data_IF_881407793074
#
_entry.id   IF_881407793074
#
_cell.length_a   1.000
_cell.length_b   1.000
_cell.length_c   1.000
_cell.angle_alpha   90.00
_cell.angle_beta   90.00
_cell.angle_gamma   90.00
#
_symmetry.space_group_name_H-M   'P 1'
#
loop_
_entity.id
_entity.type
_entity.pdbx_description
1 polymer ?
#
# COMPACT_ATOMS: atom_id res chain seq x y z
N UNK A 1 -37.03 31.52 -6.82
CA UNK A 1 -37.19 30.57 -6.21
C UNK A 1 -38.32 31.09 -5.26
N UNK A 2 -39.07 30.15 -4.41
CA UNK A 2 -39.74 30.16 -3.27
C UNK A 2 -39.11 29.10 -2.16
N UNK A 3 -38.74 29.84 -1.07
CA UNK A 3 -37.61 30.07 0.21
C UNK A 3 -38.99 29.40 1.25
N UNK A 4 -37.89 28.75 2.07
CA UNK A 4 -39.18 28.20 3.42
C UNK A 4 -39.91 29.76 3.74
N UNK A 5 -38.54 30.13 4.23
CA UNK A 5 -39.08 31.92 4.76
C UNK A 5 -40.69 32.56 3.82
N UNK A 6 -40.59 32.71 2.71
CA UNK A 6 -41.74 32.65 1.77
C UNK A 6 -43.16 32.23 1.80
N UNK A 7 -42.79 31.00 2.30
CA UNK A 7 -43.74 30.31 2.31
C UNK A 7 -44.54 30.59 3.80
N UNK A 8 -43.52 30.66 4.83
CA UNK A 8 -43.92 31.42 5.99
C UNK A 8 -44.89 32.10 6.17
N UNK A 9 -44.48 33.37 5.43
CA UNK A 9 -45.06 34.77 5.12
C UNK A 9 -46.05 34.89 4.47
N UNK A 10 -46.48 33.55 3.28
CA UNK A 10 -47.67 33.48 2.92
C UNK A 10 -48.62 33.65 3.76
N UNK A 11 -48.01 32.70 4.50
CA UNK A 11 -49.35 32.22 6.24
C UNK A 11 -49.55 33.23 6.95
N UNK A 12 -48.39 34.04 7.13
CA UNK A 12 -48.26 35.48 8.15
C UNK A 12 -49.18 36.15 7.35
N UNK A 13 -49.32 36.67 6.28
CA UNK A 13 -49.85 38.16 5.73
C UNK A 13 -51.55 37.33 5.36
N UNK A 14 -51.41 35.72 5.02
CA UNK A 14 -52.97 35.57 4.74
C UNK A 14 -53.83 35.25 6.30
N UNK A 15 -53.22 34.68 7.46
CA UNK A 15 -53.73 35.55 9.15
C UNK A 15 -54.11 36.60 9.59
N UNK A 16 -53.42 37.74 8.92
CA UNK A 16 -53.69 39.17 8.87
C UNK A 16 -54.31 39.56 7.98
N UNK A 17 -55.29 38.75 7.24
CA UNK A 17 -56.77 39.36 6.54
C UNK A 17 -56.18 39.92 5.26
N UNK A 18 -54.77 39.68 4.72
CA UNK A 18 -54.68 40.09 3.51
C UNK A 18 -55.37 38.99 2.31
N UNK A 19 -56.04 39.53 1.30
CA UNK A 19 -56.22 38.74 -0.05
C UNK A 19 -55.00 37.50 -0.85
N UNK A 20 -55.56 36.86 -1.56
CA UNK A 20 -54.71 35.61 -1.86
C UNK A 20 -54.06 36.64 -3.09
N UNK A 21 -54.91 37.83 -3.64
CA UNK A 21 -54.32 38.51 -4.88
C UNK A 21 -53.32 39.53 -4.05
N UNK A 22 -53.54 40.23 -3.17
CA UNK A 22 -52.59 41.14 -2.43
C UNK A 22 -51.35 40.38 -1.96
N UNK A 23 -51.69 39.15 -1.44
CA UNK A 23 -50.19 38.43 -1.07
C UNK A 23 -49.38 38.05 -2.85
N UNK A 24 -49.97 37.66 -3.28
CA UNK A 24 -49.34 37.29 -4.81
C UNK A 24 -48.73 38.31 -5.10
N UNK A 25 -49.29 39.48 -5.00
CA UNK A 25 -48.93 40.96 -5.54
C UNK A 25 -47.17 41.35 -4.42
N UNK A 26 -47.31 41.20 -3.73
CA UNK A 26 -46.38 41.26 -2.55
C UNK A 26 -45.44 40.52 -2.93
N UNK A 27 -45.33 39.78 -2.64
CA UNK A 27 -44.45 38.54 -3.03
C UNK A 27 -43.85 37.75 -4.32
N UNK A 28 -44.05 39.11 -4.83
CA UNK A 28 -44.37 38.32 -6.51
C UNK A 28 -44.18 36.87 -7.23
N UNK A 29 -45.56 35.99 -6.70
CA UNK A 29 -45.54 34.82 -6.80
C UNK A 29 -46.79 34.50 -7.15
N UNK A 30 -47.14 33.61 -7.92
CA UNK A 30 -48.34 33.42 -8.36
C UNK A 30 -49.63 33.35 -8.02
N UNK A 31 -50.47 33.49 -7.49
CA UNK A 31 -51.60 33.21 -7.14
C UNK A 31 -51.98 31.80 -6.80
N UNK A 32 -52.01 30.97 -7.81
CA UNK A 32 -51.74 29.61 -7.29
C UNK A 32 -50.76 29.11 -6.43
N UNK A 33 -49.37 29.74 -6.64
CA UNK A 33 -48.52 29.22 -5.22
C UNK A 33 -49.06 29.48 -4.12
N UNK A 34 -49.81 30.77 -3.98
CA UNK A 34 -50.29 31.17 -2.46
C UNK A 34 -50.95 30.20 -1.98
N UNK A 35 -51.92 29.50 -3.05
CA UNK A 35 -53.63 28.95 -2.69
C UNK A 35 -52.69 27.44 -2.29
N UNK A 36 -51.93 27.12 -3.28
CA UNK A 36 -51.17 26.00 -2.87
C UNK A 36 -50.42 25.91 -1.28
N UNK A 37 -49.35 26.20 -0.95
CA UNK A 37 -48.88 26.55 0.17
C UNK A 37 -50.20 27.02 1.20
N UNK A 38 -51.20 27.46 0.91
CA UNK A 38 -51.88 27.91 1.94
C UNK A 38 -52.87 26.22 2.52
N UNK A 39 -53.06 25.58 1.24
CA UNK A 39 -54.01 24.34 1.36
C UNK A 39 -53.21 23.17 2.17
N UNK A 40 -51.56 23.62 1.83
CA UNK A 40 -50.95 22.05 2.55
C UNK A 40 -49.73 23.15 3.48
N UNK A 41 -50.21 23.09 4.35
CA UNK A 41 -49.39 24.42 5.67
C UNK A 41 -48.28 23.13 6.12
N UNK A 42 -47.59 22.12 5.94
CA UNK A 42 -47.34 20.92 5.97
C UNK A 42 -45.99 20.97 4.87
N UNK A 43 -46.34 21.66 3.31
CA UNK A 43 -45.75 21.73 2.75
C UNK A 43 -44.26 22.88 2.49
N UNK A 44 -43.30 22.01 2.53
CA UNK A 44 -42.11 22.60 2.84
C UNK A 44 -41.94 22.72 1.14
N UNK A 45 -40.60 23.76 0.44
CA UNK A 45 -40.42 23.64 -0.83
C UNK A 45 -39.55 23.18 -1.26
N UNK A 46 -39.61 21.93 -1.87
CA UNK A 46 -38.96 20.91 -2.62
C UNK A 46 -38.58 21.01 -4.09
N UNK A 47 -37.60 21.02 -4.36
CA UNK A 47 -37.22 20.41 -5.97
C UNK A 47 -38.38 19.09 -6.16
N UNK A 48 -39.06 19.04 -7.30
CA UNK A 48 -39.23 17.50 -8.01
C UNK A 48 -37.63 17.00 -8.47
N UNK A 49 -37.97 15.53 -8.53
CA UNK A 49 -36.33 14.86 -8.85
C UNK A 49 -36.33 15.35 -10.43
N UNK A 50 -35.30 15.43 -10.41
CA UNK A 50 -34.78 15.66 -11.68
C UNK A 50 -34.93 14.79 -12.91
N UNK A 51 -34.84 14.90 -13.75
CA UNK A 51 -35.16 13.89 -14.99
C UNK A 51 -33.81 13.70 -15.44
N UNK A 52 -33.51 11.79 -15.12
CA UNK A 52 -32.20 11.39 -15.76
C UNK A 52 -31.61 11.46 -16.68
N UNK A 53 -29.95 12.34 -16.19
CA UNK A 53 -29.31 12.61 -17.24
C UNK A 53 -28.23 11.63 -17.85
N UNK A 54 -27.90 11.83 -19.40
CA UNK A 54 -27.33 10.56 -19.17
C UNK A 54 -25.89 10.95 -19.03
N UNK A 55 -25.06 9.33 -17.99
CA UNK A 55 -23.73 9.80 -17.20
C UNK A 55 -22.50 9.68 -18.47
N UNK A 56 -21.61 10.37 -18.39
CA UNK A 56 -20.38 9.97 -19.34
C UNK A 56 -19.86 8.17 -19.36
N UNK A 57 -20.41 7.82 -17.86
CA UNK A 57 -19.92 6.41 -17.73
C UNK A 57 -20.98 5.68 -18.30
N UNK A 58 -22.59 5.81 -18.82
CA UNK A 58 -23.30 5.02 -19.29
C UNK A 58 -22.70 4.23 -20.59
N UNK A 59 -22.45 4.47 -21.42
CA UNK A 59 -21.81 3.84 -22.39
C UNK A 59 -20.91 2.60 -22.35
N UNK A 60 -19.85 2.91 -21.45
CA UNK A 60 -18.70 1.88 -21.02
C UNK A 60 -19.67 0.92 -19.56
N UNK A 61 -20.59 1.22 -18.95
CA UNK A 61 -21.44 0.80 -18.15
C UNK A 61 -21.37 -1.25 -18.69
N UNK A 62 -21.50 -1.57 -19.46
CA UNK A 62 -21.75 -3.02 -19.91
C UNK A 62 -19.74 -3.44 -20.05
N UNK A 63 -19.01 -3.02 -20.49
CA UNK A 63 -17.70 -3.62 -20.19
C UNK A 63 -17.34 -3.23 -18.88
N UNK A 64 -17.61 -2.34 -17.68
CA UNK A 64 -17.79 -2.13 -16.28
C UNK A 64 -18.14 -3.85 -15.59
N UNK A 65 -19.42 -4.16 -15.95
CA UNK A 65 -20.06 -5.33 -15.48
C UNK A 65 -19.56 -6.35 -15.92
N UNK A 66 -19.13 -6.52 -17.70
CA UNK A 66 -18.47 -7.94 -17.70
C UNK A 66 -16.93 -7.75 -17.09
N UNK A 67 -16.07 -6.86 -16.66
CA UNK A 67 -14.68 -6.61 -15.94
C UNK A 67 -14.88 -7.17 -14.62
N UNK A 68 -15.53 -6.41 -13.91
CA UNK A 68 -16.46 -7.18 -12.53
C UNK A 68 -16.49 -8.86 -12.29
N UNK A 69 -17.10 -8.92 -13.34
CA UNK A 69 -17.70 -10.55 -13.64
C UNK A 69 -16.36 -11.34 -13.92
N UNK A 70 -15.81 -10.72 -14.78
CA UNK A 70 -14.20 -11.49 -14.33
C UNK A 70 -13.26 -11.48 -13.39
N UNK A 71 -13.27 -10.13 -12.90
CA UNK A 71 -12.44 -10.20 -11.56
C UNK A 71 -12.63 -10.80 -10.18
N UNK A 72 -13.89 -11.85 -10.63
CA UNK A 72 -14.81 -12.39 -9.37
C UNK A 72 -13.99 -13.83 -8.72
N UNK A 73 -13.74 -13.93 -7.42
CA UNK A 73 -14.57 -13.46 -6.40
C UNK A 73 -13.66 -11.93 -6.20
N UNK A 74 -12.86 -11.50 -6.47
CA UNK A 74 -11.88 -10.23 -6.28
C UNK A 74 -12.05 -9.27 -6.65
N UNK A 75 -12.32 -8.04 -5.50
CA UNK A 75 -12.70 -6.57 -6.35
C UNK A 75 -11.48 -5.86 -6.42
N UNK A 76 -11.46 -5.14 -7.54
CA UNK A 76 -10.70 -4.88 -8.09
C UNK A 76 -11.06 -2.77 -7.45
N UNK A 77 -10.02 -1.72 -7.36
CA UNK A 77 -9.72 -0.45 -6.80
C UNK A 77 -10.73 0.14 -7.85
N UNK A 78 -11.41 1.16 -8.00
CA UNK A 78 -11.81 2.22 -9.07
C UNK A 78 -10.66 2.51 -10.05
N UNK A 79 -9.02 2.77 -9.27
CA UNK A 79 -7.69 3.54 -10.02
C UNK A 79 -7.52 2.38 -10.71
N UNK A 80 -8.33 1.49 -10.88
CA UNK A 80 -7.91 -0.29 -12.25
C UNK A 80 -8.81 0.22 -13.36
N UNK A 81 -10.53 0.34 -12.69
CA UNK A 81 -11.30 0.59 -13.63
C UNK A 81 -11.04 2.22 -14.55
N UNK A 82 -10.66 2.88 -13.79
CA UNK A 82 -10.18 3.93 -14.69
C UNK A 82 -9.05 4.11 -15.80
N UNK A 83 -8.38 3.44 -15.26
CA UNK A 83 -6.74 3.62 -15.83
C UNK A 83 -7.53 2.58 -17.67
N UNK A 84 -8.49 1.80 -17.41
CA UNK A 84 -9.07 0.47 -18.32
C UNK A 84 -10.07 1.24 -19.69
N UNK A 85 -10.53 2.23 -18.47
CA UNK A 85 -11.66 2.51 -19.04
C UNK A 85 -10.90 4.09 -19.83
N UNK A 86 -9.93 4.82 -19.58
CA UNK A 86 -9.64 5.74 -20.46
C UNK A 86 -8.44 5.30 -21.67
N UNK A 87 -8.23 4.17 -21.62
CA UNK A 87 -7.27 3.33 -22.60
C UNK A 87 -8.45 2.80 -23.82
N UNK A 88 -10.00 3.24 -23.42
CA UNK A 88 -10.84 2.92 -23.76
C UNK A 88 -12.31 4.39 -24.44
N UNK A 89 -11.11 5.69 -24.27
CA UNK A 89 -11.28 6.80 -24.35
C UNK A 89 -12.48 7.33 -23.02
N UNK A 90 -12.76 7.02 -22.01
CA UNK A 90 -13.33 7.67 -21.30
C UNK A 90 -12.75 8.66 -20.48
N UNK A 91 -13.52 10.21 -20.69
CA UNK A 91 -12.80 11.17 -20.07
C UNK A 91 -14.06 11.71 -18.76
N UNK A 92 -14.19 11.10 -18.18
CA UNK A 92 -15.24 11.09 -17.10
C UNK A 92 -14.55 11.27 -15.95
N UNK A 93 -15.02 11.67 -14.39
CA UNK A 93 -14.06 11.80 -13.35
C UNK A 93 -14.55 10.54 -12.57
N UNK A 94 -13.44 10.42 -11.49
CA UNK A 94 -13.16 8.99 -10.62
C UNK A 94 -14.24 9.04 -9.91
N UNK A 95 -15.28 10.25 -9.71
CA UNK A 95 -16.15 10.61 -8.59
C UNK A 95 -17.30 9.44 -9.46
N UNK A 96 -18.01 9.98 -10.38
CA UNK A 96 -18.65 9.37 -11.37
C UNK A 96 -18.29 7.56 -11.18
N UNK A 97 -17.35 6.91 -11.15
CA UNK A 97 -17.10 5.64 -11.15
C UNK A 97 -17.41 4.94 -9.89
N UNK A 98 -16.69 5.64 -9.18
CA UNK A 98 -16.54 5.29 -7.62
C UNK A 98 -18.16 5.46 -6.96
N UNK A 99 -18.96 6.15 -7.31
CA UNK A 99 -20.40 6.34 -6.84
C UNK A 99 -21.16 4.65 -7.80
N UNK A 100 -21.06 4.72 -8.84
CA UNK A 100 -21.43 3.76 -9.39
C UNK A 100 -21.10 1.97 -9.31
N UNK A 101 -19.83 2.08 -8.78
CA UNK A 101 -19.26 0.87 -8.39
C UNK A 101 -19.48 0.79 -6.73
N UNK A 102 -19.88 1.93 -5.88
CA UNK A 102 -20.56 1.73 -4.37
C UNK A 102 -22.23 0.54 -4.65
N UNK A 103 -22.83 0.84 -5.71
CA UNK A 103 -23.81 0.54 -5.81
C UNK A 103 -23.44 -1.02 -6.60
N UNK A 104 -22.53 -1.49 -7.00
CA UNK A 104 -22.01 -2.69 -7.30
C UNK A 104 -21.49 -4.20 -6.05
N UNK A 105 -21.24 -2.95 -5.12
CA UNK A 105 -20.94 -3.94 -4.03
C UNK A 105 -21.31 -2.67 -2.35
N UNK A 106 -21.43 -4.09 -1.70
CA UNK A 106 -21.35 -4.12 -0.36
C UNK A 106 -20.52 -3.03 0.53
N UNK A 107 -20.97 -2.18 1.51
CA UNK A 107 -19.79 -1.24 2.43
C UNK A 107 -18.99 -2.20 2.77
N UNK A 108 -17.62 -1.93 3.18
CA UNK A 108 -16.68 -2.14 3.93
C UNK A 108 -16.35 -1.51 5.50
N UNK A 109 -16.17 -1.96 6.34
CA UNK A 109 -15.60 -1.31 7.69
C UNK A 109 -13.84 -0.41 7.55
N UNK A 110 -14.00 0.68 7.74
CA UNK A 110 -12.71 1.26 7.88
C UNK A 110 -11.50 0.92 9.20
N UNK A 111 -10.67 0.82 8.77
CA UNK A 111 -9.49 0.24 9.32
C UNK A 111 -9.18 1.33 10.84
N UNK A 112 -8.67 1.40 11.71
CA UNK A 112 -7.81 2.26 12.43
C UNK A 112 -6.67 2.00 12.21
N UNK A 113 -5.53 3.24 11.96
CA UNK A 113 -4.46 3.38 11.29
C UNK A 113 -3.45 4.29 12.10
N UNK A 114 -2.61 3.25 12.82
CA UNK A 114 -1.48 4.44 13.56
C UNK A 114 0.06 4.52 12.05
N UNK A 115 0.22 5.41 12.81
CA UNK A 115 1.62 6.11 11.69
C UNK A 115 2.81 6.07 12.37
N UNK A 116 3.89 5.92 11.37
CA UNK A 116 5.33 5.79 12.13
C UNK A 116 6.10 6.33 10.46
N UNK A 117 6.51 7.31 10.58
CA UNK A 117 7.92 7.94 9.38
C UNK A 117 9.23 7.52 10.03
N UNK A 118 9.88 7.78 9.08
CA UNK A 118 11.11 7.51 9.27
C UNK A 118 12.32 8.31 8.58
N UNK A 119 13.19 8.56 8.67
CA UNK A 119 14.16 9.86 7.80
C UNK A 119 14.57 9.08 6.87
N UNK A 120 14.67 10.19 5.99
CA UNK A 120 15.18 9.34 4.11
C UNK A 120 16.81 9.20 4.02
N UNK A 121 16.66 7.82 4.02
CA UNK A 121 17.75 6.71 3.51
C UNK A 121 17.48 5.61 4.43
N UNK A 122 17.02 6.27 6.11
CA UNK A 122 17.25 5.45 7.25
C UNK A 122 16.77 4.09 7.24
N UNK A 123 15.44 3.96 6.65
CA UNK A 123 14.62 2.13 6.29
C UNK A 123 14.37 1.85 5.49
N UNK A 124 14.26 0.88 5.04
CA UNK A 124 13.49 -0.12 3.93
C UNK A 124 12.61 -1.12 4.87
N UNK A 125 11.38 -1.62 4.32
CA UNK A 125 10.82 -2.87 4.97
C UNK A 125 10.67 -3.74 3.68
N UNK A 126 10.91 -4.58 4.34
CA UNK A 126 10.93 -6.12 3.10
C UNK A 126 10.06 -6.82 3.46
N UNK A 127 9.31 -7.85 2.47
CA UNK A 127 8.22 -8.89 2.95
C UNK A 127 8.48 -9.53 1.55
N UNK A 128 8.08 -10.74 2.15
CA UNK A 128 7.19 -11.84 0.89
C UNK A 128 6.31 -11.96 1.30
N UNK A 129 5.14 -11.61 0.36
CA UNK A 129 4.12 -11.87 0.01
C UNK A 129 3.67 -13.05 -1.44
N UNK A 130 2.51 -13.84 -0.18
CA UNK A 130 1.79 -14.73 -0.79
C UNK A 130 1.06 -14.52 -2.39
N UNK A 131 0.73 -14.95 -3.65
CA UNK A 131 -0.02 -14.40 -4.37
C UNK A 131 -0.81 -15.82 -4.60
N UNK A 132 -0.04 -17.26 -5.10
CA UNK A 132 -0.55 -18.04 -5.11
C UNK A 132 0.28 -19.53 -4.43
N UNK A 133 -0.70 -20.36 -3.49
CA UNK A 133 0.27 -21.27 -3.14
C UNK A 133 -0.38 -22.59 -3.70
N UNK A 134 0.74 -23.66 -3.74
CA UNK A 134 0.60 -24.74 -3.94
C UNK A 134 1.16 -25.60 -5.48
N UNK A 135 0.73 -26.29 -5.95
CA UNK A 135 1.40 -26.63 -7.53
C UNK A 135 2.48 -25.34 -7.93
N UNK A 136 1.31 -24.48 -8.23
CA UNK A 136 1.99 -23.37 -9.34
C UNK A 136 2.24 -22.20 -8.33
N UNK A 137 3.30 -22.29 -7.44
CA UNK A 137 3.45 -21.62 -6.23
C UNK A 137 3.78 -20.00 -7.13
N UNK A 138 3.43 -18.76 -6.74
CA UNK A 138 3.81 -17.47 -6.96
C UNK A 138 4.06 -16.32 -5.70
N UNK A 139 5.29 -16.08 -5.40
CA UNK A 139 5.49 -15.36 -3.97
C UNK A 139 5.93 -13.73 -4.83
N UNK A 140 5.67 -12.78 -4.63
CA UNK A 140 6.78 -10.98 -4.62
C UNK A 140 7.34 -11.20 -3.48
N UNK A 141 8.52 -11.14 -3.46
CA UNK A 141 9.18 -10.00 -2.94
C UNK A 141 8.62 -8.59 -2.84
N UNK A 142 8.98 -7.80 -2.02
CA UNK A 142 8.31 -6.52 -2.26
C UNK A 142 9.65 -5.37 -0.94
N UNK A 143 9.89 -4.54 -1.22
CA UNK A 143 10.86 -3.78 -0.78
C UNK A 143 10.34 -2.06 -0.80
N UNK A 144 10.04 -1.50 0.18
CA UNK A 144 9.18 -0.29 0.47
C UNK A 144 10.37 0.78 1.01
N UNK A 145 10.72 1.72 0.82
CA UNK A 145 11.80 2.51 1.68
C UNK A 145 10.69 3.62 2.56
N UNK A 146 10.98 3.52 3.64
CA UNK A 146 10.36 4.34 4.97
C UNK A 146 10.31 5.92 4.58
N UNK A 147 10.81 6.97 3.80
CA UNK A 147 10.56 8.17 3.79
C UNK A 147 9.51 7.98 2.50
N UNK A 148 10.60 8.16 1.23
CA UNK A 148 10.00 8.33 0.16
C UNK A 148 8.72 7.33 -0.24
N UNK A 149 8.50 6.11 0.49
CA UNK A 149 7.74 4.98 -0.53
C UNK A 149 7.92 4.00 -1.74
N UNK A 150 8.93 4.71 -2.08
CA UNK A 150 9.12 3.78 -3.17
C UNK A 150 9.18 2.53 -3.31
N UNK A 151 8.93 1.64 -3.88
CA UNK A 151 8.37 0.19 -4.03
C UNK A 151 9.53 -0.19 -5.06
N UNK A 152 9.47 -1.55 -4.64
CA UNK A 152 10.16 -2.36 -5.74
C UNK A 152 9.18 -3.72 -5.15
N UNK A 153 9.19 -4.70 -6.57
CA UNK A 153 8.65 -5.65 -6.31
C UNK A 153 9.19 -6.48 -7.56
N UNK A 154 9.77 -8.21 -6.61
CA UNK A 154 9.89 -8.81 -7.87
C UNK A 154 9.53 -10.20 -7.82
N UNK A 155 9.16 -10.95 -8.75
CA UNK A 155 8.39 -12.22 -8.04
C UNK A 155 8.72 -13.76 -8.31
N UNK A 156 9.14 -14.85 -7.68
CA UNK A 156 9.84 -15.62 -7.52
C UNK A 156 8.55 -17.12 -7.12
N UNK A 157 9.01 -18.08 -7.78
CA UNK A 157 8.23 -19.58 -7.08
C UNK A 157 8.39 -20.28 -6.19
N UNK A 158 9.25 -19.12 -5.25
CA UNK A 158 10.24 -19.95 -4.43
C UNK A 158 10.60 -18.99 -3.61
N UNK A 159 10.57 -19.18 -1.93
CA UNK A 159 11.20 -17.76 -1.04
C UNK A 159 12.35 -18.64 -0.48
N UNK A 160 13.70 -19.03 -0.64
CA UNK A 160 14.35 -19.81 -0.43
C UNK A 160 15.31 -18.62 -0.29
N UNK A 161 16.62 -19.16 0.27
CA UNK A 161 17.64 -18.32 0.68
C UNK A 161 18.04 -17.69 -0.95
N UNK A 162 18.80 -18.60 -1.67
CA UNK A 162 19.30 -17.52 -2.65
C UNK A 162 18.24 -16.72 -3.04
N UNK A 163 16.92 -16.97 -3.60
CA UNK A 163 15.78 -16.35 -4.33
C UNK A 163 15.69 -15.00 -3.02
N UNK A 164 16.49 -15.42 -1.78
CA UNK A 164 15.72 -13.77 -1.19
C UNK A 164 16.76 -12.87 -1.54
N UNK A 165 18.32 -13.67 -1.24
CA UNK A 165 19.33 -12.67 -1.90
C UNK A 165 19.39 -12.16 -3.03
N UNK A 166 19.24 -13.08 -4.07
CA UNK A 166 18.49 -12.14 -5.56
C UNK A 166 17.60 -11.06 -5.38
N UNK A 167 16.51 -11.22 -4.73
CA UNK A 167 15.53 -10.33 -4.65
C UNK A 167 16.13 -8.63 -4.05
N UNK A 168 16.46 -9.38 -2.81
CA UNK A 168 18.04 -8.57 -2.44
C UNK A 168 18.74 -7.22 -3.36
N UNK A 169 19.35 -7.76 -4.29
CA UNK A 169 20.82 -7.49 -5.03
C UNK A 169 19.53 -6.42 -5.86
N UNK A 170 18.37 -7.14 -6.58
CA UNK A 170 17.82 -6.99 -7.54
C UNK A 170 17.14 -5.13 -6.66
N UNK A 171 16.50 -5.19 -5.50
CA UNK A 171 16.13 -4.29 -5.09
C UNK A 171 17.20 -3.07 -4.70
N UNK A 172 18.40 -3.32 -4.22
CA UNK A 172 19.50 -2.55 -4.03
C UNK A 172 19.94 -1.99 -5.85
N UNK A 173 19.88 -2.90 -6.84
CA UNK A 173 19.82 -2.46 -8.25
C UNK A 173 18.79 -1.32 -8.13
N UNK A 174 17.96 -1.68 -8.20
CA UNK A 174 16.43 -0.88 -8.69
C UNK A 174 17.05 0.56 -7.75
N UNK A 175 17.40 1.22 -6.86
CA UNK A 175 17.47 1.91 -6.23
C UNK A 175 18.96 2.73 -6.32
N UNK A 176 19.65 1.97 -6.90
CA UNK A 176 20.88 2.43 -7.10
C UNK A 176 21.94 3.13 -5.90
N UNK A 177 21.44 1.98 -4.62
CA UNK A 177 22.10 2.11 -3.62
C UNK A 177 21.69 1.51 -2.50
N UNK A 178 21.83 1.13 -0.96
CA UNK A 178 21.39 0.52 0.18
C UNK A 178 21.08 1.17 1.66
N UNK A 179 19.60 0.93 2.00
CA UNK A 179 19.06 1.48 2.76
C UNK A 179 19.83 1.24 4.27
N UNK A 180 20.01 2.33 5.30
CA UNK A 180 21.12 1.80 6.68
C UNK A 180 20.55 0.32 6.81
N UNK A 181 18.77 0.44 6.89
CA UNK A 181 18.48 -0.32 7.74
C UNK A 181 16.98 -1.26 7.47
N UNK A 182 16.87 -2.36 7.16
CA UNK A 182 15.73 -3.23 6.26
C UNK A 182 15.32 -3.56 7.45
N UNK A 183 14.04 -3.30 7.33
CA UNK A 183 13.16 -4.04 8.81
C UNK A 183 12.90 -5.65 8.05
N UNK A 184 12.46 -6.64 8.75
CA UNK A 184 11.66 -8.07 8.46
C UNK A 184 10.36 -8.17 9.22
N UNK A 185 9.64 -9.42 9.21
CA UNK A 185 9.27 -10.12 9.77
C UNK A 185 9.72 -11.28 9.73
N UNK A 186 9.31 -12.38 10.72
CA UNK A 186 9.71 -13.44 11.05
C UNK A 186 9.86 -14.41 9.98
N UNK A 187 10.64 -14.27 9.21
CA UNK A 187 11.28 -15.01 7.86
C UNK A 187 12.53 -15.89 8.02
N UNK A 188 12.43 -17.12 8.17
CA UNK A 188 13.18 -18.33 8.27
C UNK A 188 14.68 -18.28 7.76
N UNK A 189 14.52 -18.00 6.87
CA UNK A 189 16.08 -17.42 5.68
C UNK A 189 16.49 -15.91 6.15
N UNK A 190 16.05 -15.44 7.18
CA UNK A 190 16.65 -14.41 7.24
C UNK A 190 16.98 -14.49 9.38
N UNK A 191 15.81 -15.16 9.85
CA UNK A 191 15.95 -15.04 11.09
C UNK A 191 15.74 -16.59 11.73
N UNK A 192 17.10 -17.25 12.51
CA UNK A 192 16.79 -18.94 13.17
C UNK A 192 15.82 -18.32 14.14
N UNK A 193 16.46 -18.03 14.73
CA UNK A 193 15.53 -17.88 16.40
C UNK A 193 15.52 -16.22 17.13
N UNK A 194 14.72 -16.13 18.04
CA UNK A 194 14.07 -14.47 18.19
C UNK A 194 14.75 -14.68 19.45
N UNK A 195 15.53 -13.66 19.88
CA UNK A 195 15.72 -13.18 21.02
C UNK A 195 16.78 -14.60 21.88
N UNK A 196 17.16 -15.06 21.36
CA UNK A 196 18.24 -16.26 21.44
C UNK A 196 19.34 -15.88 22.16
N UNK A 197 19.86 -14.46 22.83
CA UNK A 197 21.03 -14.34 23.28
C UNK A 197 20.52 -13.10 24.46
N UNK A 198 18.80 -13.18 25.02
CA UNK A 198 18.28 -12.32 25.45
C UNK A 198 17.27 -10.77 24.85
N UNK A 199 16.97 -10.03 25.02
CA UNK A 199 16.23 -9.10 24.99
C UNK A 199 16.53 -8.64 23.73
N UNK A 200 15.94 -8.37 22.58
CA UNK A 200 16.55 -8.01 21.02
C UNK A 200 17.44 -8.55 20.36
N UNK A 201 18.46 -9.67 21.39
CA UNK A 201 19.66 -10.25 20.49
C UNK A 201 19.13 -11.54 19.76
N UNK A 202 18.73 -11.50 18.62
CA UNK A 202 18.51 -12.91 17.78
C UNK A 202 20.12 -13.21 17.32
N UNK A 203 19.22 -14.76 16.59
CA UNK A 203 20.25 -15.08 16.05
C UNK A 203 19.56 -15.04 14.42
N UNK A 204 20.33 -14.50 13.72
CA UNK A 204 20.43 -14.43 12.39
C UNK A 204 21.14 -15.87 11.86
N UNK A 205 20.44 -15.88 10.25
CA UNK A 205 20.88 -16.42 9.63
C UNK A 205 22.28 -16.36 9.04
N UNK A 206 23.83 -17.20 9.37
CA UNK A 206 25.16 -16.97 8.86
C UNK A 206 24.68 -15.84 7.52
N UNK A 207 24.87 -16.55 7.07
CA UNK A 207 24.43 -16.29 4.75
C UNK A 207 23.83 -15.38 4.99
N UNK A 208 23.11 -14.96 5.72
CA UNK A 208 21.97 -13.47 5.71
C UNK A 208 22.82 -12.64 6.32
N UNK A 209 23.68 -12.53 7.46
CA UNK A 209 24.18 -11.62 8.18
C UNK A 209 25.45 -11.29 7.42
N UNK A 210 26.39 -12.51 6.72
CA UNK A 210 27.29 -12.04 6.11
C UNK A 210 26.89 -11.41 5.30
N UNK A 211 25.81 -11.36 4.05
CA UNK A 211 24.98 -10.77 2.90
C UNK A 211 24.96 -9.23 3.83
N UNK A 212 24.21 -8.91 4.69
CA UNK A 212 23.83 -7.61 5.57
C UNK A 212 25.27 -7.07 5.63
N UNK A 213 26.38 -7.87 6.05
CA UNK A 213 27.81 -7.00 6.38
C UNK A 213 28.23 -6.61 4.77
N UNK A 214 28.31 -7.35 4.01
CA UNK A 214 28.97 -6.69 2.63
C UNK A 214 27.83 -5.70 2.23
N UNK A 215 27.02 -5.57 2.25
CA UNK A 215 26.29 -4.63 1.91
C UNK A 215 26.46 -3.38 2.76
N UNK A 216 26.53 -3.82 3.89
CA UNK A 216 26.95 -2.30 5.15
C UNK A 216 25.79 -2.18 5.88
N UNK A 217 24.06 -3.00 5.68
CA UNK A 217 23.04 -2.66 6.19
C UNK A 217 22.32 -3.26 7.31
N UNK A 218 21.97 -2.76 8.41
CA UNK A 218 21.36 -3.02 9.41
C UNK A 218 20.27 -4.61 9.52
N UNK A 219 20.21 -5.53 9.45
CA UNK A 219 19.20 -6.19 9.37
C UNK A 219 17.66 -6.05 10.99
N UNK A 220 16.50 -5.44 10.79
CA UNK A 220 15.99 -5.41 12.14
C UNK A 220 14.99 -5.83 11.65
N UNK A 221 14.54 -6.66 12.99
CA UNK A 221 13.17 -7.60 13.29
C UNK A 221 11.96 -6.46 13.38
N UNK A 222 10.58 -6.95 13.17
CA UNK A 222 9.70 -6.45 13.72
C UNK A 222 9.32 -6.85 14.87
N UNK A 223 9.22 -5.97 16.08
CA UNK A 223 8.64 -6.51 17.61
C UNK A 223 7.53 -7.48 17.75
N UNK A 224 6.99 -8.42 18.22
CA UNK A 224 6.18 -9.41 18.27
C UNK A 224 4.58 -8.61 18.82
N UNK A 225 3.53 -8.40 17.62
CA UNK A 225 2.47 -7.96 18.06
C UNK A 225 2.40 -6.51 17.91
N UNK A 226 3.18 -6.14 16.74
CA UNK A 226 3.39 -4.72 16.79
C UNK A 226 3.53 -4.61 14.99
N UNK A 227 2.38 -4.91 14.62
CA UNK A 227 1.69 -5.44 12.58
C UNK A 227 2.10 -3.81 12.51
N UNK A 228 1.59 -2.69 13.27
CA UNK A 228 2.15 -1.14 12.72
C UNK A 228 2.92 -1.38 12.79
N UNK A 229 4.30 -1.53 12.90
CA UNK A 229 5.66 -0.94 12.99
C UNK A 229 5.86 -1.71 10.86
N UNK A 230 5.45 -2.76 10.52
CA UNK A 230 5.42 -3.32 9.11
C UNK A 230 4.30 -2.56 8.52
N UNK A 231 3.45 -1.31 8.87
CA UNK A 231 2.13 -1.07 8.04
C UNK A 231 2.52 -0.76 6.45
N UNK A 232 3.77 -0.41 6.21
CA UNK A 232 3.71 0.44 4.76
C UNK A 232 4.09 -0.44 3.44
N UNK A 233 5.15 -1.88 4.20
CA UNK A 233 5.09 -2.81 3.21
C UNK A 233 3.82 -3.43 3.00
N UNK A 234 3.11 -4.00 4.03
CA UNK A 234 1.61 -4.39 4.25
C UNK A 234 0.75 -3.78 3.19
N UNK A 235 0.27 -2.25 3.11
CA UNK A 235 -0.50 -1.79 2.75
C UNK A 235 -0.17 -1.69 1.14
N UNK A 236 1.30 -1.66 0.62
CA UNK A 236 1.80 -1.31 -0.40
C UNK A 236 1.64 -3.09 -0.93
N UNK A 237 2.11 -4.33 -0.37
CA UNK A 237 1.71 -5.52 -0.37
C UNK A 237 -0.27 -5.97 -1.18
N UNK A 238 -1.12 -4.95 -0.11
CA UNK A 238 -2.31 -5.03 -0.69
C UNK A 238 -2.57 -4.44 -2.13
N UNK A 239 -2.11 -3.33 -2.60
CA UNK A 239 -2.03 -2.30 -3.20
C UNK A 239 -1.87 -3.14 -4.75
N UNK A 240 -0.38 -3.77 -4.28
CA UNK A 240 0.04 -4.80 -5.37
C UNK A 240 -0.89 -5.65 -6.12
N UNK A 241 -1.43 -6.51 -4.70
CA UNK A 241 -2.09 -7.58 -5.50
C UNK A 241 -3.48 -7.00 -6.07
N UNK A 242 -4.61 -5.88 -5.38
CA UNK A 242 -5.31 -5.13 -5.98
C UNK A 242 -5.31 -4.48 -7.55
N UNK A 243 -3.51 -3.71 -7.88
CA UNK A 243 -3.77 -2.81 -9.18
C UNK A 243 -3.04 -3.45 -10.06
N UNK A 244 -1.88 -4.55 -9.33
CA UNK A 244 -1.35 -5.29 -10.53
C UNK A 244 -1.99 -7.22 -11.03
N UNK A 245 -1.68 -7.30 -9.74
CA UNK A 245 -1.70 -8.88 -9.76
C UNK A 245 -3.03 -8.78 -9.99
N UNK A 246 -4.02 -8.77 -9.30
CA UNK A 246 -5.47 -9.42 -9.94
C UNK A 246 -5.95 -8.87 -11.36
N UNK A 247 -5.45 -7.74 -12.04
CA UNK A 247 -6.27 -7.14 -12.89
C UNK A 247 -5.76 -8.14 -14.01
N UNK A 248 -3.78 -8.50 -14.06
CA UNK A 248 -3.07 -9.24 -14.70
C UNK A 248 -3.52 -10.39 -14.84
N UNK A 249 -3.80 -11.06 -13.30
CA UNK A 249 -4.18 -12.75 -13.69
C UNK A 249 -5.93 -12.67 -14.12
N UNK A 250 -6.50 -11.57 -14.35
CA UNK A 250 -8.14 -11.84 -14.66
C UNK A 250 -7.85 -11.44 -16.11
N UNK A 251 -7.24 -10.74 -16.54
CA UNK A 251 -6.89 -11.11 -18.58
C UNK A 251 -6.26 -12.33 -18.55
N UNK A 252 -5.47 -12.82 -18.20
CA UNK A 252 -4.76 -14.02 -18.45
C UNK A 252 -5.63 -15.35 -18.14
N UNK A 253 -6.56 -14.95 -17.35
CA UNK A 253 -7.68 -15.95 -17.23
C UNK A 253 -8.38 -15.91 -18.46
N UNK A 254 -9.07 -15.10 -18.39
CA UNK A 254 -9.76 -15.20 -20.00
C UNK A 254 -9.19 -15.89 -21.43
N UNK A 255 -7.91 -15.77 -21.19
CA UNK A 255 -6.95 -16.27 -22.61
C UNK A 255 -6.48 -17.64 -22.17
N UNK A 256 -7.14 -18.26 -21.03
CA UNK A 256 -6.99 -19.75 -20.28
C UNK A 256 -5.60 -20.03 -19.87
N UNK A 257 -5.12 -18.60 -19.48
CA UNK A 257 -3.20 -18.57 -18.99
C UNK A 257 -3.34 -18.61 -17.60
N UNK A 258 -2.24 -18.85 -17.29
CA UNK A 258 -2.29 -18.55 -15.01
C UNK A 258 -0.72 -17.73 -15.00
N UNK A 259 -0.83 -17.04 -14.58
CA UNK A 259 0.15 -15.81 -13.83
C UNK A 259 1.28 -16.64 -13.65
N UNK A 260 2.73 -16.49 -14.29
CA UNK A 260 3.57 -17.13 -13.90
C UNK A 260 4.98 -16.08 -13.19
N UNK A 261 6.06 -16.65 -12.37
CA UNK A 261 7.02 -15.64 -11.94
C UNK A 261 7.34 -14.82 -13.17
N UNK A 262 7.97 -15.40 -14.38
CA UNK A 262 8.37 -14.97 -15.65
C UNK A 262 7.79 -13.64 -16.33
N UNK A 263 6.36 -13.81 -16.67
CA UNK A 263 5.21 -13.23 -16.84
C UNK A 263 4.93 -12.03 -15.92
N UNK A 264 4.77 -11.85 -15.09
CA UNK A 264 4.45 -11.45 -13.45
C UNK A 264 5.69 -9.93 -13.56
N UNK A 265 6.98 -10.25 -13.81
CA UNK A 265 8.54 -9.88 -13.88
C UNK A 265 8.29 -8.81 -15.42
N UNK A 266 8.02 -9.45 -16.42
CA UNK A 266 8.18 -8.51 -17.69
C UNK A 266 6.92 -7.38 -17.77
N UNK A 267 6.18 -8.14 -16.33
CA UNK A 267 5.03 -6.72 -16.96
C UNK A 267 5.46 -5.65 -15.28
N UNK A 268 6.10 -5.67 -14.32
CA UNK A 268 5.83 -5.35 -13.35
C UNK A 268 6.65 -4.08 -13.03
N UNK A 269 7.89 -3.45 -13.91
CA UNK A 269 8.96 -2.90 -14.04
C UNK A 269 7.88 -1.85 -14.56
N UNK A 270 7.31 -2.00 -15.39
CA UNK A 270 6.43 -0.83 -16.45
C UNK A 270 5.57 -0.39 -15.05
N UNK A 271 4.84 -1.21 -14.55
CA UNK A 271 3.73 -1.54 -13.72
C UNK A 271 4.40 0.31 -12.71
N UNK A 272 5.60 -0.41 -12.03
CA UNK A 272 6.22 0.46 -10.86
C UNK A 272 6.27 1.67 -11.36
N UNK A 273 7.23 2.35 -12.42
CA UNK A 273 7.61 3.10 -13.08
C UNK A 273 6.23 3.81 -13.47
N UNK A 274 5.22 3.87 -13.95
CA UNK A 274 4.39 4.22 -14.76
C UNK A 274 2.87 4.64 -13.83
N UNK A 275 2.94 3.88 -12.98
CA UNK A 275 1.46 3.42 -11.83
C UNK A 275 1.73 3.84 -10.80
N UNK A 276 2.71 2.87 -10.21
CA UNK A 276 2.73 2.63 -8.78
C UNK A 276 3.74 3.97 -8.01
N UNK A 277 5.08 3.79 -8.73
CA UNK A 277 5.77 4.92 -8.10
C UNK A 277 5.47 6.42 -8.55
N UNK A 278 4.93 7.00 -9.72
CA UNK A 278 4.17 8.26 -9.41
C UNK A 278 3.11 8.87 -9.27
N UNK A 279 2.33 7.54 -8.59
CA UNK A 279 1.19 7.64 -8.12
C UNK A 279 1.25 9.09 -6.90
N UNK A 280 0.45 9.85 -6.72
CA UNK A 280 0.01 10.55 -5.31
C UNK A 280 -0.31 9.33 -4.00
N UNK A 281 0.65 9.82 -3.71
CA UNK A 281 0.73 8.71 -2.10
C UNK A 281 -0.02 9.36 -1.25
N UNK A 282 -1.21 8.73 -0.71
CA UNK A 282 -2.56 8.80 0.15
C UNK A 282 -2.33 9.77 1.32
N UNK A 283 -0.76 9.33 2.23
CA UNK A 283 -0.57 9.44 3.27
C UNK A 283 0.71 10.94 3.19
N UNK A 284 1.71 10.85 2.51
CA UNK A 284 2.90 11.84 2.14
C UNK A 284 2.03 13.00 1.32
N UNK A 285 1.07 12.56 0.31
CA UNK A 285 0.64 14.11 -0.41
C UNK A 285 1.24 13.81 -1.35
N UNK A 286 2.84 13.15 -1.58
CA UNK A 286 3.63 13.32 -2.86
C UNK A 286 4.08 12.03 -3.52
N UNK A 287 4.50 12.29 -4.62
CA UNK A 287 4.84 11.16 -5.55
C UNK A 287 5.64 10.12 -5.17
N UNK A 288 6.26 8.53 -4.52
CA UNK A 288 6.91 8.33 -4.33
C UNK A 288 8.34 8.57 -4.81
N UNK A 289 8.63 8.87 -6.37
CA UNK A 289 9.70 9.18 -6.93
C UNK A 289 9.91 10.26 -7.17
N UNK A 290 9.17 11.18 -6.76
CA UNK A 290 9.63 12.68 -6.35
C UNK A 290 10.41 12.95 -4.76
N UNK A 291 9.97 11.96 -3.94
CA UNK A 291 10.58 12.27 -2.50
C UNK A 291 11.93 11.31 -2.85
N UNK A 292 11.98 9.84 -3.39
CA UNK A 292 12.92 8.93 -3.55
C UNK A 292 14.27 10.11 -4.26
N UNK A 293 14.38 11.07 -5.12
CA UNK A 293 14.99 12.15 -5.44
C UNK A 293 16.04 12.18 -4.34
N UNK A 294 15.07 12.81 -3.52
CA UNK A 294 16.19 13.70 -2.13
C UNK A 294 16.18 12.40 -1.02
N UNK A 295 15.89 11.27 -1.56
CA UNK A 295 16.15 10.00 -0.72
C UNK A 295 17.43 9.42 -0.67
N UNK A 296 17.73 9.18 -2.18
CA UNK A 296 18.78 8.71 -3.18
C UNK A 296 20.02 8.88 -2.32
N UNK A 297 20.67 10.09 -2.30
CA UNK A 297 21.84 10.45 -1.82
C UNK A 297 21.72 10.09 -0.82
N UNK A 298 21.14 9.93 0.20
CA UNK A 298 21.47 9.26 1.47
C UNK A 298 21.37 7.89 1.88
N UNK A 299 21.40 7.07 0.44
CA UNK A 299 21.79 5.70 0.47
C UNK A 299 23.18 5.20 1.04
N UNK A 300 23.64 4.11 1.61
CA UNK A 300 24.50 3.73 1.16
C UNK A 300 25.21 3.24 -0.38
N UNK A 301 26.39 3.59 -0.84
CA UNK A 301 26.73 3.33 -2.01
C UNK A 301 26.70 1.67 -2.21
N UNK A 302 26.15 1.22 -3.49
CA UNK A 302 26.27 0.14 -3.81
C UNK A 302 27.74 -0.76 -3.96
N UNK A 303 27.66 -1.85 -3.34
CA UNK A 303 28.83 -2.56 -3.51
C UNK A 303 28.99 -3.23 -5.04
N UNK A 304 29.17 -4.35 -4.79
CA UNK A 304 29.91 -5.61 -5.94
C UNK A 304 28.20 -6.46 -5.80
N UNK A 305 28.07 -7.53 -6.39
CA UNK A 305 27.08 -8.13 -5.76
C UNK A 305 27.56 -9.30 -4.69
N UNK A 306 26.78 -9.73 -3.78
CA UNK A 306 27.88 -11.21 -2.97
C UNK A 306 27.68 -12.34 -3.44
N UNK A 307 28.75 -12.84 -3.32
CA UNK A 307 29.39 -14.31 -3.94
C UNK A 307 29.55 -15.17 -3.36
N UNK A 308 28.58 -15.40 -2.31
CA UNK A 308 28.51 -15.85 -0.81
C UNK A 308 29.48 -15.60 -0.07
N UNK A 309 29.69 -16.73 1.54
CA UNK A 309 30.16 -16.90 2.64
C UNK A 309 31.97 -16.88 1.63
N UNK A 310 32.43 -15.92 2.33
CA UNK A 310 34.18 -15.90 1.59
C UNK A 310 34.25 -17.37 2.51
N UNK A 311 35.09 -17.75 2.08
CA UNK A 311 35.98 -18.89 2.76
C UNK A 311 36.64 -18.51 3.95
N UNK A 312 36.54 -19.10 5.12
CA UNK A 312 37.09 -18.06 6.08
C UNK A 312 38.36 -18.62 6.13
N UNK A 313 39.48 -17.59 5.54
CA UNK A 313 40.83 -18.13 5.73
C UNK A 313 40.93 -18.15 6.93
N UNK A 314 41.59 -19.83 7.85
CA UNK A 314 41.50 -19.65 8.64
C UNK A 314 42.75 -18.81 9.12
N UNK A 315 42.51 -17.94 10.54
CA UNK A 315 42.96 -17.18 10.70
C UNK A 315 44.57 -17.80 11.37
N UNK A 316 45.75 -16.82 10.79
CA UNK A 316 47.06 -17.80 10.55
C UNK A 316 46.90 -17.96 12.33
N UNK A 317 46.54 -18.86 13.21
CA UNK A 317 47.11 -18.82 14.68
C UNK A 317 48.56 -18.77 14.95
N UNK A 318 49.20 -17.15 14.85
CA UNK A 318 50.13 -16.90 15.31
C UNK A 318 50.13 -17.63 16.81
N UNK A 319 51.19 -18.26 16.75
CA UNK A 319 51.99 -19.06 18.11
C UNK A 319 51.11 -18.19 18.90
N UNK A 320 49.83 -18.67 19.76
CA UNK A 320 49.46 -17.49 20.74
C UNK A 320 50.11 -18.73 21.89
N UNK A 321 51.31 -18.47 22.55
CA UNK A 321 52.26 -18.67 23.41
C UNK A 321 51.08 -18.56 24.93
N UNK A 322 50.85 -19.54 25.24
CA UNK A 322 50.16 -19.54 26.63
C UNK A 322 51.04 -19.65 27.55
N UNK A 323 51.33 -18.50 28.59
CA UNK A 323 52.54 -18.60 29.46
C UNK A 323 51.28 -19.31 30.74
N UNK A 324 51.14 -20.66 30.57
CA UNK A 324 51.06 -21.44 31.73
C UNK A 324 51.64 -20.77 33.17
N UNK A 325 51.16 -19.78 33.99
CA UNK A 325 51.25 -19.95 35.57
C UNK A 325 51.91 -21.02 36.03
N UNK A 326 52.35 -21.35 36.83
CA UNK A 326 52.93 -22.07 37.82
C UNK A 326 51.30 -22.18 38.67
N UNK A 327 51.15 -24.05 38.47
CA UNK A 327 50.19 -23.93 39.73
C UNK A 327 50.24 -23.73 41.34
N UNK A 328 51.80 -23.23 41.64
CA UNK A 328 51.96 -22.97 42.94
C UNK A 328 51.29 -21.81 43.26
N UNK A 329 50.91 -20.50 41.75
CA UNK A 329 49.96 -19.29 42.50
C UNK A 329 48.84 -19.62 43.19
N UNK A 330 48.45 -20.58 42.55
CA UNK A 330 46.60 -21.17 43.03
C UNK A 330 46.92 -21.53 44.42
N UNK A 331 48.05 -22.64 44.68
CA UNK A 331 48.39 -23.12 46.18
C UNK A 331 48.46 -21.78 47.56
N UNK A 332 49.26 -20.30 46.89
CA UNK A 332 49.67 -19.60 47.42
C UNK A 332 47.99 -19.31 47.82
N UNK A 333 46.92 -18.80 46.75
CA UNK A 333 46.11 -17.96 47.20
C UNK A 333 45.01 -18.27 47.70
N UNK A 334 45.63 -20.22 47.78
CA UNK A 334 44.36 -20.73 49.03
C UNK A 334 44.63 -20.93 50.49
N UNK A 335 45.93 -20.23 50.94
CA UNK A 335 46.08 -20.30 52.09
C UNK A 335 45.95 -19.01 52.66
N UNK A 336 45.34 -18.22 52.24
CA UNK A 336 45.03 -16.63 52.41
C UNK A 336 43.80 -16.65 52.60
N UNK A 337 43.04 -17.32 52.35
CA UNK A 337 41.37 -17.30 52.36
C UNK A 337 41.00 -17.95 53.97
#
# INVERSE_FOLDING_TARGET
MLTGEMTLEIRILHRQGLSIRAIARQLRVSRETVRKYLRAPALEPAYGPRAPRLSKLDPFKPFLKMRIAEAAPRRLPATVYLRELRERGYEGGISILKEWLAGQYPALPAPQIVRFETPPGRQAQADWTAIRRGRNKLSAFVGTLGFSRLSFVWFADNERFDTLIEAHERFFDALDGVPHTILYDNMKTVLIDRDAYGPGQHRFNEGFRDFARHHGFGPRMCAPYRAQTKGKVERFNRYLKESFVWPLESRLKGQGLILDAATANAHVGAWLRDVANPRLHAETKERPIDRFAMEKALLLPRGPAWTGIAPTVPAVLHDIHVSQHDLSIYDAIGRLA
#
